data_IF_108494979527
#
_entry.id   IF_108494979527
#
_cell.length_a   1.000
_cell.length_b   1.000
_cell.length_c   1.000
_cell.angle_alpha   90.00
_cell.angle_beta   90.00
_cell.angle_gamma   90.00
#
_symmetry.space_group_name_H-M   'P 1'
#
loop_
_entity.id
_entity.type
_entity.pdbx_description
1 polymer ?
#
# COMPACT_ATOMS: atom_id res chain seq x y z
N UNK A 1 34.39 57.48 16.46
CA UNK A 1 35.84 57.79 17.02
C UNK A 1 37.34 56.82 16.81
N UNK A 2 38.18 56.89 16.01
CA UNK A 2 38.93 55.79 15.94
C UNK A 2 40.17 56.07 17.30
N UNK A 3 41.14 55.00 17.44
CA UNK A 3 42.24 54.30 15.96
C UNK A 3 42.74 53.34 16.28
N UNK A 4 42.62 52.08 15.16
CA UNK A 4 44.16 51.80 14.72
C UNK A 4 45.17 50.91 15.76
N UNK A 5 45.78 49.96 15.34
CA UNK A 5 46.37 49.57 13.99
C UNK A 5 47.23 48.33 13.98
N UNK A 6 47.73 47.93 12.92
CA UNK A 6 47.85 46.18 13.07
C UNK A 6 49.65 46.01 12.46
N UNK A 7 49.61 45.13 11.90
CA UNK A 7 50.85 44.26 11.16
C UNK A 7 51.61 42.88 11.78
N UNK A 8 51.80 41.96 11.13
CA UNK A 8 52.26 41.52 9.81
C UNK A 8 52.61 40.26 10.29
N UNK A 9 51.84 39.13 9.02
CA UNK A 9 52.57 38.44 8.36
C UNK A 9 53.59 37.21 8.76
N UNK A 10 54.29 36.28 8.59
CA UNK A 10 53.79 35.23 7.70
C UNK A 10 54.66 33.81 7.51
N UNK A 11 53.41 32.57 7.26
CA UNK A 11 54.42 31.56 6.77
C UNK A 11 53.71 30.62 6.30
N UNK A 12 53.44 30.72 4.53
CA UNK A 12 53.09 29.73 3.73
C UNK A 12 54.02 28.24 3.91
N UNK A 13 53.47 27.09 3.88
CA UNK A 13 54.07 26.11 2.72
C UNK A 13 53.23 24.72 3.99
N UNK A 14 53.03 23.64 2.34
CA UNK A 14 52.85 23.07 1.56
C UNK A 14 51.74 22.11 1.41
N UNK A 15 51.02 21.90 0.40
CA UNK A 15 50.50 20.53 -0.02
C UNK A 15 51.16 19.63 -0.28
N UNK A 16 50.81 18.59 -0.42
CA UNK A 16 51.03 17.41 -1.22
C UNK A 16 49.28 16.54 -1.78
N UNK A 17 50.45 16.12 -3.09
CA UNK A 17 49.61 15.70 -3.91
C UNK A 17 48.66 14.44 -4.43
N UNK A 18 47.78 14.16 -4.44
CA UNK A 18 47.10 12.72 -4.10
C UNK A 18 47.46 11.97 -5.22
N UNK A 19 48.08 10.95 -4.67
CA UNK A 19 48.70 9.54 -5.33
C UNK A 19 49.16 8.41 -4.40
N UNK A 20 48.41 7.41 -3.60
CA UNK A 20 48.43 6.42 -3.14
C UNK A 20 47.98 5.58 -2.82
N UNK A 21 47.68 4.47 -4.33
CA UNK A 21 46.76 3.16 -4.41
C UNK A 21 46.85 2.67 -3.14
N UNK A 22 46.94 2.05 -2.22
CA UNK A 22 46.84 1.07 -1.59
C UNK A 22 46.26 -0.32 -2.04
N UNK A 23 46.97 -1.45 -2.88
CA UNK A 23 46.40 -2.23 -3.20
C UNK A 23 45.90 -3.19 -1.93
N UNK A 24 44.84 -3.64 -1.52
CA UNK A 24 44.33 -5.01 -0.97
C UNK A 24 44.64 -6.09 -1.86
N UNK A 25 45.60 -7.12 -1.73
CA UNK A 25 46.34 -8.16 -2.66
C UNK A 25 45.51 -8.92 -1.58
N UNK A 26 44.68 -9.88 -2.02
CA UNK A 26 43.97 -11.04 -1.28
C UNK A 26 44.66 -11.89 -2.15
N UNK A 27 45.46 -13.13 -1.19
CA UNK A 27 46.42 -14.16 -1.28
C UNK A 27 44.91 -15.03 -1.28
N UNK A 28 45.47 -15.84 -2.56
CA UNK A 28 45.02 -16.71 -2.29
C UNK A 28 45.23 -18.54 -1.82
N UNK A 29 44.97 -18.87 -0.86
CA UNK A 29 46.11 -20.17 -0.07
C UNK A 29 45.10 -21.27 -0.57
N UNK A 30 45.95 -22.02 -1.22
CA UNK A 30 45.48 -23.23 -1.61
C UNK A 30 44.97 -23.98 -0.40
N UNK A 31 44.19 -25.02 -0.17
CA UNK A 31 44.48 -26.26 0.36
C UNK A 31 44.99 -27.32 0.06
N UNK A 32 46.37 -28.04 0.55
CA UNK A 32 46.56 -29.21 0.06
C UNK A 32 46.34 -30.49 1.37
N UNK A 33 45.68 -31.24 0.88
CA UNK A 33 45.72 -32.58 1.31
C UNK A 33 46.75 -32.83 2.25
N UNK A 34 47.14 -33.38 3.41
CA UNK A 34 48.29 -34.55 3.77
C UNK A 34 46.91 -35.55 4.83
N UNK A 35 47.26 -37.14 4.60
CA UNK A 35 46.96 -37.78 5.40
C UNK A 35 48.01 -37.61 6.51
N UNK A 36 47.27 -38.12 7.79
CA UNK A 36 47.74 -39.53 8.57
C UNK A 36 47.25 -39.96 9.69
N UNK A 37 46.66 -41.36 10.07
CA UNK A 37 45.74 -41.92 10.75
C UNK A 37 46.77 -42.46 11.68
N UNK A 38 47.14 -42.75 12.81
CA UNK A 38 47.17 -44.07 13.88
C UNK A 38 46.54 -45.08 13.90
N UNK A 39 46.90 -45.86 14.18
CA UNK A 39 46.42 -47.66 14.00
C UNK A 39 46.43 -48.51 15.44
N UNK A 40 45.62 -48.69 15.90
CA UNK A 40 45.59 -50.02 16.55
C UNK A 40 43.89 -49.83 17.33
N UNK A 41 43.62 -51.59 17.57
CA UNK A 41 43.74 -52.46 17.20
C UNK A 41 42.41 -53.28 17.35
N UNK A 42 42.49 -54.96 17.77
CA UNK A 42 41.68 -56.09 16.59
C UNK A 42 40.46 -55.89 16.96
N UNK A 43 39.25 -56.21 15.80
CA UNK A 43 37.90 -56.72 16.50
C UNK A 43 37.70 -58.45 16.19
N UNK A 44 37.36 -58.69 17.48
CA UNK A 44 37.15 -60.08 17.80
C UNK A 44 35.42 -60.39 17.53
N UNK A 45 35.60 -61.49 17.08
CA UNK A 45 34.16 -61.85 15.78
C UNK A 45 33.38 -62.54 16.75
N UNK A 46 31.96 -62.37 17.08
CA UNK A 46 31.09 -62.80 17.71
C UNK A 46 29.90 -62.64 17.15
N UNK A 47 29.02 -63.72 16.98
CA UNK A 47 27.66 -63.71 16.09
C UNK A 47 26.46 -63.06 16.33
N UNK A 48 25.77 -61.97 15.49
CA UNK A 48 24.21 -61.21 15.77
C UNK A 48 23.50 -62.65 15.90
N UNK A 49 22.27 -62.23 16.39
CA UNK A 49 21.11 -63.02 16.54
C UNK A 49 19.96 -62.46 15.50
N UNK A 50 19.42 -63.57 14.97
CA UNK A 50 18.14 -63.08 14.17
C UNK A 50 17.13 -62.46 14.52
N UNK A 51 17.10 -61.28 13.64
CA UNK A 51 15.86 -60.34 14.39
C UNK A 51 15.00 -61.15 13.27
N UNK A 52 13.44 -61.29 13.92
CA UNK A 52 12.15 -61.19 13.77
C UNK A 52 11.67 -60.07 12.98
N UNK A 53 10.82 -60.11 11.57
CA UNK A 53 10.66 -59.04 11.17
C UNK A 53 9.23 -58.54 11.81
N UNK A 54 8.83 -56.86 12.00
CA UNK A 54 8.62 -56.25 12.81
C UNK A 54 6.83 -56.48 12.20
N UNK A 55 5.72 -56.90 13.18
CA UNK A 55 4.49 -57.42 13.09
C UNK A 55 3.58 -56.40 12.18
N UNK A 56 2.59 -56.45 11.69
CA UNK A 56 1.70 -56.13 10.78
C UNK A 56 1.38 -54.20 11.11
N UNK A 57 0.92 -53.23 10.77
CA UNK A 57 0.80 -52.21 11.19
C UNK A 57 -0.47 -51.71 11.64
N UNK A 58 0.29 -51.41 13.19
CA UNK A 58 -1.29 -51.31 13.73
C UNK A 58 -2.16 -50.30 13.30
N UNK A 59 -3.32 -50.54 13.00
CA UNK A 59 -4.40 -49.00 12.26
C UNK A 59 -4.27 -47.85 13.63
N UNK A 60 -3.47 -46.89 12.99
CA UNK A 60 -3.12 -45.30 13.33
C UNK A 60 -4.41 -44.75 13.28
N UNK A 61 -5.68 -44.81 13.92
CA UNK A 61 -6.56 -44.02 13.81
C UNK A 61 -5.62 -42.59 13.96
N UNK A 62 -5.70 -42.17 12.59
CA UNK A 62 -5.36 -40.50 12.89
C UNK A 62 -6.58 -39.41 13.01
N UNK A 63 -6.15 -39.13 14.30
CA UNK A 63 -6.74 -37.79 14.97
C UNK A 63 -6.95 -37.17 13.62
N UNK A 64 -8.35 -36.64 13.55
CA UNK A 64 -8.45 -35.20 12.78
C UNK A 64 -7.63 -34.18 13.29
N UNK A 65 -6.96 -32.75 12.90
CA UNK A 65 -6.01 -31.72 13.36
C UNK A 65 -7.39 -31.23 14.05
N UNK A 66 -7.51 -30.33 14.86
CA UNK A 66 -8.03 -29.20 15.41
C UNK A 66 -8.62 -28.76 14.53
N UNK A 67 -9.69 -27.54 14.34
CA UNK A 67 -9.96 -26.96 13.13
C UNK A 67 -9.22 -25.14 13.50
N UNK A 68 -8.57 -25.32 12.16
CA UNK A 68 -7.95 -23.82 12.37
C UNK A 68 -8.58 -22.90 12.20
N UNK A 69 -8.10 -21.53 12.27
CA UNK A 69 -9.00 -20.13 12.69
C UNK A 69 -9.88 -19.85 11.23
N UNK A 70 -11.28 -20.31 11.77
CA UNK A 70 -12.45 -20.43 10.43
C UNK A 70 -12.68 -19.20 9.89
N UNK A 71 -11.91 -17.59 10.45
CA UNK A 71 -12.41 -16.41 9.50
C UNK A 71 -11.03 -16.51 8.24
N UNK A 72 -10.16 -16.68 8.95
CA UNK A 72 -8.92 -17.08 7.67
C UNK A 72 -8.96 -18.02 6.41
N UNK A 73 -9.84 -19.28 7.43
CA UNK A 73 -9.74 -20.33 6.34
C UNK A 73 -10.89 -20.16 5.56
N UNK A 74 -12.00 -19.25 5.84
CA UNK A 74 -13.14 -18.82 4.78
C UNK A 74 -12.64 -17.37 4.03
N UNK A 75 -11.22 -16.66 4.11
CA UNK A 75 -10.83 -15.65 3.34
C UNK A 75 -10.18 -16.94 2.12
N UNK A 76 -10.83 -15.85 0.98
CA UNK A 76 -10.61 -16.05 -0.50
C UNK A 76 -8.78 -15.45 -0.71
N UNK A 77 -8.48 -15.90 -1.62
CA UNK A 77 -6.91 -15.11 -2.40
C UNK A 77 -7.79 -13.63 -2.49
N UNK A 78 -7.12 -12.53 -2.41
CA UNK A 78 -7.53 -11.14 -2.49
C UNK A 78 -7.57 -11.29 -4.54
N UNK A 79 -8.58 -10.21 -4.67
CA UNK A 79 -8.84 -9.91 -6.39
C UNK A 79 -7.27 -9.36 -6.79
N UNK A 80 -6.53 -8.70 -6.35
CA UNK A 80 -4.74 -8.31 -6.84
C UNK A 80 -4.24 -9.49 -7.34
N UNK A 81 -3.75 -10.55 -6.03
CA UNK A 81 -3.32 -12.20 -6.76
C UNK A 81 -4.20 -12.68 -7.68
N UNK A 82 -5.17 -12.79 -7.25
CA UNK A 82 -6.04 -13.52 -8.90
C UNK A 82 -5.57 -12.54 -9.83
N UNK A 83 -5.70 -11.40 -10.07
CA UNK A 83 -5.64 -10.65 -11.55
C UNK A 83 -4.13 -10.63 -12.17
N UNK A 84 -3.37 -10.28 -10.73
CA UNK A 84 -1.66 -10.44 -11.38
C UNK A 84 -1.33 -11.69 -11.75
N UNK A 85 -1.70 -12.91 -10.86
CA UNK A 85 -1.40 -14.45 -11.43
C UNK A 85 -2.14 -14.45 -12.88
N UNK A 86 -3.31 -13.87 -13.13
CA UNK A 86 -3.61 -14.49 -14.55
C UNK A 86 -2.98 -13.17 -15.83
N UNK A 87 -2.68 -12.16 -15.29
CA UNK A 87 -1.93 -10.92 -15.97
C UNK A 87 0.06 -11.80 -16.39
N UNK A 88 0.24 -12.36 -15.28
CA UNK A 88 1.78 -12.92 -15.49
C UNK A 88 1.08 -13.96 -16.14
N UNK A 89 0.38 -14.86 -16.75
CA UNK A 89 0.00 -16.35 -17.40
C UNK A 89 -0.24 -15.62 -18.34
N UNK A 90 -0.82 -14.63 -18.83
CA UNK A 90 -0.87 -14.55 -20.17
C UNK A 90 -0.44 -13.29 -20.78
N UNK A 91 0.64 -13.06 -19.94
CA UNK A 91 1.71 -11.54 -20.54
C UNK A 91 0.70 -10.72 -20.77
N UNK A 92 -0.29 -10.24 -20.01
CA UNK A 92 -0.95 -8.92 -20.10
C UNK A 92 -0.04 -8.15 -19.07
N UNK A 93 -0.33 -6.12 -19.48
CA UNK A 93 0.11 -5.48 -18.84
C UNK A 93 -0.49 -5.08 -17.91
N UNK A 94 -0.20 -4.92 -16.81
CA UNK A 94 -0.94 -4.99 -15.56
C UNK A 94 -1.51 -3.59 -15.18
N UNK A 95 -2.15 -3.18 -15.55
CA UNK A 95 -3.00 -2.39 -15.05
C UNK A 95 -4.29 -2.49 -13.86
N UNK A 96 -3.91 -3.57 -13.50
CA UNK A 96 -4.78 -3.51 -12.01
C UNK A 96 -3.91 -3.22 -10.47
N UNK A 97 -2.84 -3.71 -10.71
CA UNK A 97 -2.19 -3.43 -9.16
C UNK A 97 -1.68 -2.00 -9.34
N UNK A 98 -1.79 -1.20 -7.66
CA UNK A 98 -1.77 -0.04 -7.70
C UNK A 98 -0.21 0.09 -7.36
N UNK A 99 0.81 -0.27 -8.03
CA UNK A 99 2.25 0.51 -7.95
C UNK A 99 2.98 1.15 -8.93
N UNK A 100 3.48 1.98 -9.03
CA UNK A 100 4.16 2.47 -10.15
C UNK A 100 5.35 1.45 -10.82
N UNK A 101 5.70 1.63 -12.30
CA UNK A 101 6.86 0.92 -12.64
C UNK A 101 7.93 1.58 -12.99
N UNK A 102 7.64 2.99 -12.22
CA UNK A 102 9.13 3.51 -12.10
C UNK A 102 9.90 3.74 -10.79
N UNK A 103 10.91 3.45 -10.89
CA UNK A 103 11.98 3.95 -10.07
C UNK A 103 11.66 4.69 -9.06
N UNK A 104 11.63 5.10 -7.35
CA UNK A 104 11.13 6.36 -6.62
C UNK A 104 12.52 7.00 -6.86
N UNK A 105 12.29 8.41 -6.05
CA UNK A 105 13.71 9.32 -5.83
C UNK A 105 15.08 8.51 -5.75
N UNK A 106 16.04 8.90 -6.69
CA UNK A 106 17.57 8.44 -6.69
C UNK A 106 18.23 8.39 -5.06
N UNK A 107 17.82 9.88 -4.82
CA UNK A 107 18.83 9.92 -3.63
C UNK A 107 17.82 9.51 -2.53
N UNK A 108 16.56 9.26 -2.46
CA UNK A 108 15.84 8.67 -1.58
C UNK A 108 16.77 7.04 -1.53
N UNK A 109 16.78 6.13 -2.85
CA UNK A 109 17.21 4.93 -2.42
C UNK A 109 19.07 4.77 -2.49
N UNK A 110 19.43 5.57 -2.53
CA UNK A 110 20.71 6.01 -2.40
C UNK A 110 21.01 6.47 -0.82
N UNK A 111 20.02 7.09 -0.23
CA UNK A 111 20.13 7.51 1.31
C UNK A 111 20.05 5.71 2.01
N UNK A 112 19.05 4.84 1.48
CA UNK A 112 18.77 4.05 2.09
C UNK A 112 20.11 2.87 1.90
N UNK A 113 20.85 2.64 0.84
CA UNK A 113 22.03 2.23 0.51
C UNK A 113 22.68 2.33 1.54
N UNK A 114 23.40 3.95 1.13
CA UNK A 114 24.76 4.27 2.59
C UNK A 114 23.94 4.10 4.00
N UNK A 115 22.83 3.99 4.13
CA UNK A 115 22.14 3.61 5.24
C UNK A 115 22.26 2.33 6.06
N UNK A 116 22.72 1.34 4.96
CA UNK A 116 23.29 -0.43 4.94
C UNK A 116 24.55 -0.11 5.61
N UNK A 117 25.29 0.72 5.17
CA UNK A 117 26.99 0.82 5.12
C UNK A 117 27.44 1.05 6.51
N UNK A 118 26.06 1.75 7.15
CA UNK A 118 26.98 3.08 8.79
C UNK A 118 27.04 2.20 9.86
N UNK A 119 26.63 0.36 9.77
CA UNK A 119 26.65 0.18 10.89
C UNK A 119 25.60 -0.04 11.64
N UNK A 120 24.50 0.59 11.57
CA UNK A 120 23.10 0.74 12.00
C UNK A 120 21.65 0.07 11.82
N UNK A 121 22.06 -1.35 11.68
CA UNK A 121 21.45 -2.53 10.82
C UNK A 121 20.91 -3.00 12.16
N UNK A 122 20.94 -2.60 14.00
CA UNK A 122 20.24 -3.52 14.67
C UNK A 122 19.19 -2.63 14.52
N UNK A 123 18.13 -3.43 15.59
CA UNK A 123 16.85 -3.47 15.96
C UNK A 123 16.93 -1.31 16.52
N UNK A 124 15.66 -1.11 16.22
CA UNK A 124 15.75 0.34 16.26
C UNK A 124 13.92 0.66 17.62
N UNK A 125 14.26 1.78 18.04
CA UNK A 125 13.31 2.00 19.17
C UNK A 125 11.86 1.24 18.38
N UNK A 126 10.86 0.87 19.35
CA UNK A 126 9.70 0.23 18.86
C UNK A 126 8.57 1.51 18.38
N UNK A 127 8.48 2.52 18.28
CA UNK A 127 7.98 3.69 17.79
C UNK A 127 8.60 3.93 16.81
N UNK A 128 9.42 3.66 16.00
CA UNK A 128 10.89 4.24 14.95
C UNK A 128 11.76 4.78 15.36
N UNK A 129 12.49 4.69 14.36
CA UNK A 129 13.77 5.80 14.35
C UNK A 129 14.05 7.40 14.78
N UNK A 130 14.57 8.32 15.85
CA UNK A 130 13.98 9.47 15.62
C UNK A 130 13.91 10.01 14.49
N UNK A 131 14.83 9.81 13.48
CA UNK A 131 15.45 10.76 12.51
C UNK A 131 13.95 10.49 11.62
N UNK A 132 12.91 9.70 11.65
CA UNK A 132 11.64 9.46 10.52
C UNK A 132 10.23 10.45 11.59
N UNK A 133 10.77 10.29 12.81
CA UNK A 133 9.39 10.85 13.56
C UNK A 133 9.51 12.23 13.50
N UNK A 134 10.47 12.75 13.71
CA UNK A 134 10.76 13.82 13.44
C UNK A 134 10.31 14.63 12.26
N UNK A 135 10.92 13.84 10.96
CA UNK A 135 10.33 14.09 9.60
C UNK A 135 9.29 14.00 9.23
N UNK A 136 7.99 12.98 9.92
CA UNK A 136 6.88 12.91 9.61
C UNK A 136 6.07 14.30 10.92
N UNK A 137 6.47 14.69 11.88
CA UNK A 137 5.94 15.82 12.94
C UNK A 137 6.28 17.42 11.74
N UNK A 138 7.71 17.35 11.23
CA UNK A 138 7.85 18.50 10.19
C UNK A 138 7.03 18.57 8.72
N UNK A 139 6.59 17.48 8.62
CA UNK A 139 5.78 17.26 7.71
C UNK A 139 4.39 17.26 7.33
N UNK A 140 3.83 16.96 8.57
CA UNK A 140 2.65 17.82 9.42
C UNK A 140 2.50 18.82 9.81
N UNK A 141 3.51 19.65 9.81
CA UNK A 141 3.51 20.70 9.69
C UNK A 141 3.54 21.60 9.23
N UNK A 142 4.26 21.27 8.09
CA UNK A 142 4.27 21.80 6.71
C UNK A 142 3.42 21.69 5.63
N UNK A 143 2.77 20.71 5.53
CA UNK A 143 1.47 20.15 4.40
C UNK A 143 0.00 20.77 5.18
N UNK A 144 0.16 20.68 6.66
CA UNK A 144 -1.39 21.14 7.18
C UNK A 144 -1.33 21.85 8.63
N UNK A 145 -0.64 22.57 8.54
CA UNK A 145 0.02 23.51 9.92
C UNK A 145 -0.50 22.77 11.61
N UNK A 146 -0.01 21.38 11.13
CA UNK A 146 -0.64 20.80 12.69
C UNK A 146 0.94 20.31 12.90
N UNK A 147 0.84 21.02 14.55
CA UNK A 147 1.70 20.91 16.00
C UNK A 147 1.43 19.37 16.34
N UNK A 148 2.56 18.62 16.21
CA UNK A 148 3.00 17.25 16.23
C UNK A 148 4.30 16.80 17.29
N UNK A 149 3.81 16.17 18.16
CA UNK A 149 5.09 15.74 18.99
C UNK A 149 5.68 14.65 18.35
N UNK A 150 6.83 14.13 17.88
CA UNK A 150 7.47 13.26 17.32
C UNK A 150 7.94 12.33 18.07
N UNK A 151 8.03 12.32 19.37
CA UNK A 151 8.32 11.17 20.79
C UNK A 151 6.83 10.72 21.03
N UNK A 152 5.76 11.70 21.17
CA UNK A 152 4.89 11.26 22.65
C UNK A 152 3.63 10.59 20.75
N UNK A 153 3.74 11.34 19.79
CA UNK A 153 2.29 11.52 19.22
C UNK A 153 2.75 10.75 17.34
N UNK A 154 3.90 10.01 17.23
CA UNK A 154 4.52 9.68 16.08
C UNK A 154 4.88 7.95 15.69
N UNK A 155 4.13 6.83 15.37
CA UNK A 155 4.37 5.43 15.48
C UNK A 155 4.88 5.46 14.06
N UNK A 156 6.20 4.81 13.93
CA UNK A 156 6.38 4.10 12.77
C UNK A 156 6.01 2.30 12.39
N UNK A 157 5.29 2.08 11.56
CA UNK A 157 4.71 0.78 10.96
C UNK A 157 5.85 -0.04 9.65
N UNK A 158 5.15 -1.01 9.73
CA UNK A 158 5.12 -1.57 8.38
C UNK A 158 4.71 -1.77 7.00
N UNK A 159 4.65 -0.73 6.56
CA UNK A 159 3.87 -0.01 5.80
C UNK A 159 2.03 0.25 5.99
N UNK A 160 1.44 0.99 5.52
CA UNK A 160 0.03 1.53 5.55
C UNK A 160 -1.15 0.59 6.36
N UNK A 161 -0.52 -0.83 5.23
CA UNK A 161 -1.28 -2.15 5.73
C UNK A 161 -1.32 -2.65 7.43
N UNK A 162 -0.07 -2.80 7.88
CA UNK A 162 0.52 -3.00 9.21
C UNK A 162 -0.66 -1.30 10.21
N UNK A 163 -0.20 -0.53 9.53
CA UNK A 163 -0.58 0.73 10.13
C UNK A 163 -2.34 0.75 10.46
N UNK A 164 -3.01 0.34 9.74
CA UNK A 164 -4.44 0.05 10.02
C UNK A 164 -4.65 -1.23 10.67
N UNK A 165 -4.27 -2.05 10.65
CA UNK A 165 -3.91 -2.82 11.72
C UNK A 165 -4.06 -2.82 13.12
N UNK A 166 -2.93 -1.86 13.19
CA UNK A 166 -2.35 -1.69 14.27
C UNK A 166 -3.73 -0.51 14.91
N UNK A 167 -4.13 0.51 14.31
CA UNK A 167 -5.41 1.27 14.59
C UNK A 167 -6.66 0.51 15.29
N UNK A 168 -6.88 -0.70 14.47
CA UNK A 168 -8.11 -1.23 14.61
C UNK A 168 -7.63 -1.86 16.03
N UNK A 169 -6.68 -2.68 15.76
CA UNK A 169 -6.34 -3.45 17.38
C UNK A 169 -6.26 -2.62 18.66
N UNK A 170 -5.98 -1.21 18.28
CA UNK A 170 -5.49 -0.73 19.72
C UNK A 170 -6.77 0.34 20.11
N UNK A 171 -8.12 0.34 19.20
CA UNK A 171 -9.06 1.25 19.59
C UNK A 171 -9.86 0.10 19.89
N UNK A 172 -10.21 -0.59 19.19
CA UNK A 172 -11.51 -1.97 19.32
C UNK A 172 -11.38 -3.29 20.32
N UNK A 173 -12.50 -3.63 20.47
CA UNK A 173 -12.88 -4.60 21.51
C UNK A 173 -14.02 -5.74 20.59
N UNK A 174 -13.73 -6.87 20.88
CA UNK A 174 -15.34 -7.53 19.99
C UNK A 174 -16.33 -7.09 20.92
N UNK A 175 -17.30 -6.93 19.26
CA UNK A 175 -18.31 -6.18 19.80
C UNK A 175 -18.95 -4.76 19.82
N UNK A 176 -17.74 -4.05 19.42
CA UNK A 176 -17.53 -2.78 18.86
C UNK A 176 -18.02 -2.62 17.24
N UNK A 177 -18.46 -1.68 17.37
CA UNK A 177 -19.20 -1.42 16.02
C UNK A 177 -18.12 -0.52 14.75
N UNK A 178 -17.67 -0.59 13.69
CA UNK A 178 -17.24 0.11 13.17
C UNK A 178 -17.66 0.50 11.79
N UNK A 179 -17.95 2.20 11.74
CA UNK A 179 -17.97 2.52 10.37
C UNK A 179 -17.19 2.62 9.19
N UNK A 180 -17.76 1.85 7.99
CA UNK A 180 -16.58 1.37 6.61
C UNK A 180 -17.73 2.11 5.59
N UNK A 181 -16.95 3.08 5.05
CA UNK A 181 -18.18 3.76 3.62
C UNK A 181 -16.97 2.88 2.30
N UNK A 182 -18.32 2.03 1.52
CA UNK A 182 -17.79 1.63 0.45
C UNK A 182 -17.73 2.48 -0.47
N UNK A 183 -16.74 2.43 -1.55
CA UNK A 183 -15.80 1.10 -2.04
C UNK A 183 -14.64 0.80 -0.94
N UNK A 184 -14.40 -0.06 -0.20
CA UNK A 184 -13.57 -0.72 0.52
C UNK A 184 -12.08 -1.05 0.53
N UNK A 185 -10.82 -0.76 0.26
CA UNK A 185 -9.83 -1.51 0.70
C UNK A 185 -9.82 -2.67 1.05
N UNK A 186 -9.57 -3.24 0.45
CA UNK A 186 -9.66 -5.09 0.78
C UNK A 186 -9.35 -5.19 2.12
N UNK A 187 -8.49 -4.52 2.49
CA UNK A 187 -7.47 -5.04 4.08
C UNK A 187 -8.89 -4.76 5.02
N UNK A 188 -9.49 -3.72 5.01
CA UNK A 188 -10.38 -3.13 6.34
C UNK A 188 -11.50 -4.12 6.87
N UNK A 189 -12.08 -4.31 5.78
CA UNK A 189 -13.34 -5.53 6.33
C UNK A 189 -12.60 -7.00 7.21
N UNK A 190 -12.01 -7.55 6.65
CA UNK A 190 -11.17 -8.95 7.16
C UNK A 190 -10.87 -8.28 8.39
N UNK A 191 -10.00 -7.42 8.73
CA UNK A 191 -9.42 -7.27 9.77
C UNK A 191 -10.66 -6.66 11.26
N UNK A 192 -11.70 -6.17 10.60
CA UNK A 192 -12.66 -5.86 11.79
C UNK A 192 -13.55 -7.04 12.11
N UNK A 193 -13.45 -7.50 11.06
CA UNK A 193 -13.98 -8.98 11.47
C UNK A 193 -13.24 -9.88 12.45
N UNK A 194 -12.22 -10.18 12.32
CA UNK A 194 -11.08 -10.66 12.66
C UNK A 194 -11.22 -10.05 14.05
N UNK A 195 -11.11 -9.39 14.39
CA UNK A 195 -10.96 -8.67 16.09
C UNK A 195 -12.29 -8.78 16.53
N UNK A 196 -12.86 -9.34 16.15
CA UNK A 196 -14.72 -9.16 16.77
C UNK A 196 -15.48 -8.17 16.82
N UNK A 197 -14.94 -7.49 15.38
CA UNK A 197 -16.35 -5.88 15.72
C UNK A 197 -16.65 -5.89 14.59
N UNK A 198 -17.78 -5.62 14.42
CA UNK A 198 -18.51 -5.40 13.40
C UNK A 198 -18.71 -4.28 12.82
N UNK A 199 -18.91 -4.17 11.26
CA UNK A 199 -18.99 -3.15 10.11
C UNK A 199 -20.41 -2.92 10.14
N UNK A 200 -20.53 -1.78 10.02
CA UNK A 200 -21.76 -0.84 9.31
C UNK A 200 -21.32 -0.30 8.26
N UNK A 201 -21.76 -0.67 7.33
CA UNK A 201 -21.34 -0.36 5.85
C UNK A 201 -22.13 0.34 4.98
N UNK A 202 -21.51 1.64 4.75
CA UNK A 202 -22.28 3.43 4.05
C UNK A 202 -21.48 2.91 2.74
N UNK A 203 -22.25 3.17 1.47
CA UNK A 203 -22.69 2.49 -0.02
C UNK A 203 -21.74 4.18 -0.58
N UNK A 204 -21.37 4.31 -0.85
CA UNK A 204 -20.89 5.32 -2.00
C UNK A 204 -21.26 4.84 -3.34
N UNK A 205 -22.10 5.37 -3.94
CA UNK A 205 -22.59 4.75 -5.60
C UNK A 205 -22.30 5.68 -6.88
N UNK A 206 -21.70 4.91 -7.41
CA UNK A 206 -20.99 5.23 -8.78
C UNK A 206 -22.59 5.69 -9.61
N UNK A 207 -22.22 7.03 -10.86
CA UNK A 207 -20.92 7.55 -10.96
C UNK A 207 -20.79 8.78 -10.25
N UNK A 208 -21.62 9.32 -9.47
CA UNK A 208 -21.09 10.43 -8.57
C UNK A 208 -20.30 10.31 -7.49
N UNK A 209 -20.21 9.14 -6.75
CA UNK A 209 -19.64 8.88 -5.27
C UNK A 209 -19.42 10.00 -4.45
N UNK A 210 -21.38 9.90 -4.22
CA UNK A 210 -21.40 11.44 -3.46
C UNK A 210 -22.03 10.86 -1.83
N UNK A 211 -21.17 11.24 -0.39
CA UNK A 211 -21.53 10.76 0.60
C UNK A 211 -22.89 10.72 0.76
N UNK A 212 -23.50 9.19 0.87
CA UNK A 212 -25.03 9.30 1.32
C UNK A 212 -25.22 9.69 2.87
N UNK A 213 -25.53 11.31 2.90
CA UNK A 213 -25.25 11.59 4.46
C UNK A 213 -26.24 11.15 5.64
N UNK A 214 -27.67 10.69 5.20
CA UNK A 214 -28.39 10.16 5.92
C UNK A 214 -27.98 8.63 6.38
N UNK A 215 -27.35 8.06 5.30
CA UNK A 215 -27.00 6.59 5.57
C UNK A 215 -25.98 6.21 6.78
N UNK A 216 -25.31 7.63 6.22
CA UNK A 216 -23.49 7.31 7.36
C UNK A 216 -24.59 8.09 8.82
N UNK A 217 -25.35 9.11 8.86
CA UNK A 217 -25.96 9.27 9.84
C UNK A 217 -26.24 7.75 10.64
N UNK A 218 -26.83 7.02 10.27
CA UNK A 218 -28.17 6.00 10.44
C UNK A 218 -27.10 4.71 11.04
N UNK A 219 -25.57 4.70 10.30
CA UNK A 219 -24.83 3.96 11.02
C UNK A 219 -23.77 3.90 11.95
N UNK A 220 -24.25 5.13 12.67
CA UNK A 220 -23.65 5.92 14.09
C UNK A 220 -24.27 4.72 15.19
N UNK A 221 -24.03 4.64 16.00
CA UNK A 221 -24.62 4.56 17.12
C UNK A 221 -24.28 4.30 19.20
N UNK A 222 -24.63 4.35 20.01
CA UNK A 222 -24.08 3.75 20.84
C UNK A 222 -22.67 2.82 21.26
N UNK A 223 -23.03 2.04 19.92
CA UNK A 223 -21.70 0.98 20.07
C UNK A 223 -20.64 1.68 19.39
N UNK A 224 -20.84 2.47 18.66
CA UNK A 224 -20.09 3.00 17.30
C UNK A 224 -18.36 3.19 17.85
N UNK A 225 -17.50 2.75 17.83
CA UNK A 225 -16.34 2.73 18.25
C UNK A 225 -15.10 3.70 17.20
N UNK A 226 -15.52 3.17 16.42
CA UNK A 226 -14.65 4.00 15.17
C UNK A 226 -15.28 4.12 13.54
N UNK A 227 -15.19 5.05 12.91
CA UNK A 227 -15.33 5.09 11.43
C UNK A 227 -13.90 5.16 11.09
N UNK A 228 -13.65 4.40 9.51
CA UNK A 228 -12.46 4.18 8.70
C UNK A 228 -12.63 4.86 7.50
N UNK A 229 -12.10 6.11 7.55
CA UNK A 229 -11.69 7.28 6.11
C UNK A 229 -10.53 6.88 5.58
N UNK A 230 -11.19 6.59 4.19
CA UNK A 230 -9.95 6.74 3.40
C UNK A 230 -10.08 8.11 2.09
N UNK A 231 -8.99 8.83 2.31
CA UNK A 231 -9.12 9.74 1.34
C UNK A 231 -7.65 10.22 0.85
N UNK A 232 -7.28 10.51 -0.39
CA UNK A 232 -7.93 9.85 -1.12
C UNK A 232 -8.36 8.73 -1.30
N UNK A 233 -9.64 8.50 -2.43
CA UNK A 233 -10.32 7.12 -2.01
C UNK A 233 -10.09 6.23 -2.84
N UNK A 234 -9.04 4.81 -2.96
CA UNK A 234 -9.22 3.84 -3.26
C UNK A 234 -10.47 2.77 -3.28
N UNK A 235 -11.25 2.67 -4.25
CA UNK A 235 -10.37 2.65 -5.68
C UNK A 235 -11.75 4.01 -6.93
N UNK A 236 -12.40 4.88 -6.21
CA UNK A 236 -13.23 5.58 -6.23
C UNK A 236 -12.41 6.57 -6.94
N UNK A 237 -11.28 7.13 -6.70
CA UNK A 237 -10.40 8.62 -7.14
C UNK A 237 -11.35 9.56 -6.46
N UNK A 238 -11.85 9.35 -5.42
CA UNK A 238 -12.75 10.68 -4.58
C UNK A 238 -11.82 11.14 -3.58
N UNK A 239 -12.08 12.68 -3.79
CA UNK A 239 -11.42 13.24 -2.91
C UNK A 239 -12.09 13.86 -1.51
N UNK A 240 -12.56 13.75 -0.38
CA UNK A 240 -13.68 14.37 0.15
C UNK A 240 -13.09 15.79 0.03
N UNK A 241 -14.52 16.30 0.16
CA UNK A 241 -14.93 17.86 0.29
C UNK A 241 -14.93 18.33 1.88
N UNK A 242 -14.38 20.12 2.64
CA UNK A 242 -14.83 20.02 3.33
C UNK A 242 -15.77 19.96 4.18
N UNK A 243 -17.32 20.08 3.16
CA UNK A 243 -18.03 19.90 3.61
C UNK A 243 -18.74 18.20 4.02
N UNK A 244 -18.23 17.68 3.44
CA UNK A 244 -18.05 15.85 3.64
C UNK A 244 -17.20 15.65 5.39
N UNK A 245 -16.50 15.86 5.08
CA UNK A 245 -15.24 15.94 6.14
C UNK A 245 -15.89 16.68 7.70
N UNK A 246 -16.37 17.76 7.41
CA UNK A 246 -17.28 18.50 8.70
C UNK A 246 -18.23 17.67 9.11
N UNK A 247 -19.15 16.83 7.93
CA UNK A 247 -20.79 16.47 8.41
C UNK A 247 -20.06 14.91 9.17
N UNK A 248 -18.54 14.51 8.50
CA UNK A 248 -17.66 12.85 8.96
C UNK A 248 -17.66 14.13 11.03
N UNK A 249 -16.88 14.87 10.55
CA UNK A 249 -16.52 15.06 12.28
C UNK A 249 -17.91 15.69 13.11
N UNK A 250 -18.48 15.85 12.77
CA UNK A 250 -20.17 16.61 14.02
C UNK A 250 -20.31 15.01 14.16
N UNK A 251 -20.90 13.95 13.17
CA UNK A 251 -20.74 12.60 13.65
C UNK A 251 -19.68 11.76 14.84
N UNK A 252 -18.41 11.98 14.45
CA UNK A 252 -17.35 11.52 15.38
C UNK A 252 -17.54 11.76 16.44
N UNK A 253 -17.73 13.40 16.60
CA UNK A 253 -17.60 14.15 18.14
C UNK A 253 -18.88 13.43 18.74
N UNK A 254 -20.30 13.96 17.87
CA UNK A 254 -21.70 13.54 18.52
C UNK A 254 -21.21 11.80 19.42
N UNK A 255 -20.80 11.32 18.74
CA UNK A 255 -20.63 9.53 19.40
C UNK A 255 -19.63 9.13 20.19
N UNK A 256 -18.86 9.99 20.13
CA UNK A 256 -17.51 9.66 21.05
C UNK A 256 -16.83 9.04 20.22
N UNK A 257 -16.91 8.91 19.20
CA UNK A 257 -15.97 7.50 18.39
C UNK A 257 -14.33 8.20 18.01
N UNK A 258 -13.42 7.06 17.20
CA UNK A 258 -12.53 7.43 17.38
C UNK A 258 -12.38 7.38 15.76
N UNK A 259 -11.88 8.25 14.62
CA UNK A 259 -11.21 8.30 13.12
C UNK A 259 -10.07 7.60 12.61
N UNK A 260 -10.06 6.55 12.04
CA UNK A 260 -9.03 6.20 11.34
C UNK A 260 -8.94 6.42 9.88
N UNK A 261 -7.88 6.94 9.64
CA UNK A 261 -7.70 7.92 8.55
C UNK A 261 -6.81 7.57 7.70
N UNK A 262 -7.00 6.93 6.48
CA UNK A 262 -6.06 5.91 5.65
C UNK A 262 -5.56 7.26 4.27
N UNK A 263 -4.63 7.85 4.82
CA UNK A 263 -4.31 9.26 4.32
C UNK A 263 -3.13 8.93 2.73
N UNK A 264 -2.92 7.58 2.56
CA UNK A 264 -1.54 7.04 2.12
C UNK A 264 -1.76 8.01 0.69
N UNK A 265 -2.22 8.50 -0.05
CA UNK A 265 -2.74 9.07 -0.74
C UNK A 265 -2.62 10.74 -0.81
N UNK A 266 -2.29 11.50 0.38
CA UNK A 266 -2.52 12.61 0.32
C UNK A 266 -1.79 13.37 -0.69
N UNK A 267 -0.88 12.90 -1.37
CA UNK A 267 0.02 13.70 -2.28
C UNK A 267 -0.53 13.76 -3.50
N UNK A 268 -1.34 13.08 -3.85
CA UNK A 268 -2.03 12.49 -5.12
C UNK A 268 -3.30 12.99 -5.31
N UNK A 269 -3.59 14.73 -5.30
CA UNK A 269 -4.68 15.14 -5.64
C UNK A 269 -4.55 15.84 -6.87
N UNK A 270 -5.50 15.90 -7.80
CA UNK A 270 -5.41 16.19 -9.24
C UNK A 270 -6.52 17.80 -9.59
N UNK A 271 -6.24 18.26 -10.08
CA UNK A 271 -7.11 19.54 -11.16
C UNK A 271 -7.67 20.26 -9.61
N UNK A 272 -6.66 20.94 -9.02
CA UNK A 272 -6.60 21.61 -8.52
C UNK A 272 -7.67 21.75 -6.86
N UNK A 273 -8.02 20.39 -7.14
CA UNK A 273 -8.28 19.52 -5.36
C UNK A 273 -6.94 19.44 -4.55
N UNK A 274 -7.49 19.57 -3.20
CA UNK A 274 -6.68 19.92 -2.02
C UNK A 274 -6.96 18.39 -1.36
N UNK A 275 -6.18 17.98 -0.53
CA UNK A 275 -6.22 16.99 0.29
C UNK A 275 -6.41 18.05 1.90
N UNK A 276 -7.54 17.46 2.93
CA UNK A 276 -7.75 18.07 3.65
C UNK A 276 -7.40 16.77 4.85
N UNK A 277 -7.03 16.83 5.80
CA UNK A 277 -6.84 15.55 6.75
C UNK A 277 -7.80 16.06 8.00
N UNK A 278 -8.88 15.18 8.06
CA UNK A 278 -9.49 14.67 9.18
C UNK A 278 -9.23 15.19 10.66
N UNK A 279 -8.12 15.50 11.06
CA UNK A 279 -7.41 15.91 12.06
C UNK A 279 -6.89 17.37 11.98
N UNK A 280 -7.45 18.02 10.99
CA UNK A 280 -7.69 19.45 10.76
C UNK A 280 -8.47 20.16 11.02
N UNK A 281 -9.46 19.34 11.42
CA UNK A 281 -10.68 19.87 11.96
C UNK A 281 -10.88 20.10 13.07
N UNK A 282 -12.01 21.57 13.64
CA UNK A 282 -12.24 21.54 15.56
C UNK A 282 -12.52 20.46 15.97
N UNK A 283 -11.89 19.87 17.11
CA UNK A 283 -12.36 18.29 17.59
C UNK A 283 -12.13 17.38 17.24
N UNK A 284 -10.73 17.34 16.22
CA UNK A 284 -10.57 15.91 15.99
C UNK A 284 -9.22 15.69 16.25
N UNK A 285 -8.36 16.19 16.83
CA UNK A 285 -7.19 16.07 17.21
C UNK A 285 -6.86 14.98 18.45
N UNK A 286 -7.70 15.00 19.38
CA UNK A 286 -7.81 14.41 20.59
C UNK A 286 -8.35 12.35 19.47
N UNK A 287 -9.11 12.57 18.21
CA UNK A 287 -9.98 11.15 18.08
C UNK A 287 -9.36 10.83 16.72
N UNK A 288 -8.58 11.54 15.96
CA UNK A 288 -8.05 11.15 14.76
C UNK A 288 -6.58 9.92 14.64
N UNK A 289 -6.63 8.96 13.90
CA UNK A 289 -5.61 8.20 14.00
C UNK A 289 -4.77 8.62 12.32
N UNK A 290 -4.12 9.17 12.22
CA UNK A 290 -3.18 9.36 10.09
C UNK A 290 -2.65 8.81 10.40
N UNK A 291 -2.90 8.25 8.63
CA UNK A 291 -2.01 6.74 8.55
C UNK A 291 -1.78 7.49 7.46
N UNK A 292 -0.02 7.88 7.32
CA UNK A 292 0.77 7.62 5.76
C UNK A 292 1.55 6.71 5.52
N UNK A 293 2.04 6.38 3.82
CA UNK A 293 2.31 5.54 3.42
C UNK A 293 3.64 6.04 2.44
N UNK A 294 5.17 5.68 2.72
CA UNK A 294 6.19 6.22 2.31
C UNK A 294 6.31 5.44 0.81
N UNK A 295 5.95 4.11 0.70
CA UNK A 295 5.91 3.58 -0.35
C UNK A 295 4.85 4.14 -1.56
N UNK A 296 3.53 4.87 -0.90
CA UNK A 296 3.10 5.95 -1.78
C UNK A 296 3.44 6.82 -2.49
N UNK A 297 3.83 7.64 -1.19
CA UNK A 297 4.30 9.14 -1.58
C UNK A 297 5.65 8.85 -2.63
N UNK A 298 6.38 7.92 -1.98
CA UNK A 298 7.70 8.39 -3.25
C UNK A 298 7.80 7.04 -4.13
N UNK A 299 6.86 6.24 -4.76
CA UNK A 299 6.85 5.22 -5.46
C UNK A 299 7.37 4.09 -5.51
N UNK A 300 7.54 3.83 -3.75
CA UNK A 300 8.67 2.93 -3.34
C UNK A 300 7.80 1.52 -2.84
N UNK A 301 6.33 1.22 -3.51
CA UNK A 301 5.97 0.27 -2.72
C UNK A 301 6.10 -0.87 -2.07
N UNK A 302 7.53 -1.33 -2.50
CA UNK A 302 8.04 -2.52 -1.55
C UNK A 302 9.10 -2.26 -0.38
N UNK A 303 8.99 -0.65 0.03
CA UNK A 303 9.88 -0.85 1.33
C UNK A 303 9.05 -0.99 2.22
N UNK A 304 7.46 -1.41 2.38
CA UNK A 304 6.52 -1.12 3.23
C UNK A 304 6.94 -0.31 4.63
N UNK A 305 7.19 1.09 4.34
CA UNK A 305 7.31 1.83 5.79
C UNK A 305 6.64 2.99 5.23
N UNK A 306 5.19 2.64 6.89
CA UNK A 306 4.41 3.52 6.83
C UNK A 306 4.71 4.57 8.55
N UNK A 307 3.45 4.80 8.72
CA UNK A 307 3.55 5.99 9.85
C UNK A 307 2.12 6.61 10.45
N UNK A 308 1.73 6.30 11.29
CA UNK A 308 0.67 6.81 12.16
C UNK A 308 1.23 8.02 13.45
N UNK A 309 0.13 8.99 12.82
CA UNK A 309 0.25 10.65 13.70
C UNK A 309 -1.12 10.26 14.54
N UNK A 310 -1.29 10.40 16.01
CA UNK A 310 -2.78 10.09 16.61
C UNK A 310 -2.04 10.94 17.99
N UNK A 311 -2.64 11.08 19.01
CA UNK A 311 -3.10 11.84 19.63
C UNK A 311 -1.93 10.97 21.21
N UNK A 312 -1.37 11.74 21.89
CA UNK A 312 -0.58 11.23 22.86
C UNK A 312 -1.12 10.20 23.55
N UNK A 313 -2.60 10.58 24.07
CA UNK A 313 -3.24 9.61 24.58
C UNK A 313 -3.62 8.47 24.27
N UNK A 314 -3.90 8.09 22.65
CA UNK A 314 -3.98 7.14 21.77
C UNK A 314 -2.65 6.04 21.75
N UNK A 315 -1.24 7.38 21.09
CA UNK A 315 -0.20 6.66 20.50
C UNK A 315 0.26 5.71 21.47
N UNK A 316 0.37 5.21 22.65
CA UNK A 316 1.03 4.14 23.41
C UNK A 316 -0.30 2.49 22.95
N UNK A 317 -1.14 2.80 23.00
CA UNK A 317 -1.80 1.78 22.64
C UNK A 317 -1.90 1.23 20.98
N UNK A 318 -1.56 1.90 20.30
CA UNK A 318 -0.65 1.84 19.31
C UNK A 318 0.47 1.39 18.75
N UNK A 319 1.15 1.95 19.68
CA UNK A 319 2.46 0.95 20.19
C UNK A 319 2.36 -0.42 20.20
N UNK A 320 1.70 -0.54 21.32
CA UNK A 320 1.83 -2.02 21.63
C UNK A 320 1.17 -2.92 20.90
N UNK A 321 0.16 -2.47 20.22
CA UNK A 321 -0.39 -2.98 18.72
C UNK A 321 0.72 -3.67 17.47
N UNK A 322 1.41 -2.38 17.37
CA UNK A 322 2.49 -2.54 16.60
C UNK A 322 3.83 -3.77 17.52
N UNK A 323 3.63 -3.59 18.68
CA UNK A 323 5.06 -4.37 19.05
C UNK A 323 4.66 -5.85 18.92
N UNK A 324 3.15 -6.11 18.74
CA UNK A 324 2.59 -7.42 18.80
C UNK A 324 2.29 -8.31 16.99
N UNK A 325 2.47 -7.50 16.22
CA UNK A 325 2.40 -7.57 14.99
C UNK A 325 3.93 -7.90 14.22
N UNK A 326 4.58 -6.49 14.53
CA UNK A 326 6.25 -6.88 13.95
C UNK A 326 7.16 -6.17 14.65
N UNK A 327 6.90 -5.57 15.89
CA UNK A 327 8.13 -4.71 16.65
C UNK A 327 8.88 -3.78 16.55
N UNK A 328 9.35 -4.12 15.11
CA UNK A 328 10.15 -2.70 14.55
C UNK A 328 10.19 -3.05 13.43
N UNK A 329 9.92 -2.06 12.25
CA UNK A 329 10.18 -1.50 10.96
C UNK A 329 12.01 -1.43 10.73
N UNK A 330 12.30 -1.90 9.57
CA UNK A 330 13.77 -1.97 9.09
C UNK A 330 14.15 -0.53 9.01
N UNK A 331 15.11 -0.29 10.26
CA UNK A 331 15.72 1.05 10.47
C UNK A 331 16.35 1.64 9.28
N UNK A 332 17.17 1.66 8.29
CA UNK A 332 17.84 2.16 7.59
C UNK A 332 16.67 2.40 6.21
N UNK A 333 14.91 1.86 6.12
CA UNK A 333 14.70 2.32 5.30
C UNK A 333 13.93 3.66 5.43
N UNK A 334 13.56 3.23 7.00
CA UNK A 334 13.27 4.34 8.06
C UNK A 334 13.48 5.94 7.42
N UNK A 335 15.03 5.65 7.65
CA UNK A 335 15.98 6.60 7.45
C UNK A 335 15.85 7.33 6.12
N UNK A 336 16.14 6.97 5.03
CA UNK A 336 16.00 7.50 3.78
C UNK A 336 14.40 7.89 3.30
N UNK A 337 13.49 7.31 4.27
CA UNK A 337 12.04 7.83 4.24
C UNK A 337 11.85 9.13 4.79
N UNK A 338 13.16 9.59 6.09
CA UNK A 338 13.10 10.40 6.74
C UNK A 338 13.63 11.69 5.65
N UNK A 339 14.36 11.91 4.71
CA UNK A 339 15.00 12.32 3.95
C UNK A 339 14.34 12.46 2.77
N UNK A 340 13.47 11.36 2.39
CA UNK A 340 12.18 11.84 1.44
C UNK A 340 11.28 12.99 2.06
N UNK A 341 10.73 12.70 3.38
CA UNK A 341 9.68 13.75 3.62
C UNK A 341 10.53 15.33 3.89
N UNK A 342 11.44 15.33 4.05
CA UNK A 342 12.10 16.28 4.26
C UNK A 342 12.60 17.25 2.53
N UNK A 343 12.25 16.74 1.59
CA UNK A 343 12.28 16.93 -0.17
C UNK A 343 11.40 18.23 -0.18
N UNK A 344 11.77 18.93 -0.88
CA UNK A 344 11.14 20.77 -1.49
C UNK A 344 9.95 20.19 -1.95
N UNK A 345 8.88 21.54 -1.95
CA UNK A 345 7.83 21.45 -2.22
C UNK A 345 7.77 21.00 -3.66
N UNK A 346 8.56 21.31 -4.84
CA UNK A 346 8.57 20.67 -5.86
C UNK A 346 8.86 19.13 -6.61
N UNK A 347 9.21 18.69 -5.17
CA UNK A 347 9.17 17.03 -5.99
C UNK A 347 7.60 16.68 -5.56
N UNK A 348 6.63 16.90 -4.66
CA UNK A 348 5.61 16.23 -4.56
C UNK A 348 4.65 17.52 -5.43
N UNK A 349 4.75 18.37 -6.20
CA UNK A 349 4.09 18.62 -7.07
C UNK A 349 4.70 18.25 -8.25
N UNK A 350 5.56 17.79 -8.17
CA UNK A 350 5.95 17.20 -9.87
C UNK A 350 5.16 15.43 -9.61
N UNK A 351 5.50 15.33 -8.90
CA UNK A 351 4.67 13.65 -8.38
C UNK A 351 2.94 13.84 -9.15
N UNK A 352 2.56 15.51 -8.40
CA UNK A 352 0.78 15.14 -8.83
C UNK A 352 0.90 15.80 -10.11
N UNK A 353 1.39 16.43 -10.44
CA UNK A 353 1.54 16.69 -11.88
C UNK A 353 1.39 15.86 -13.09
N UNK A 354 2.55 14.83 -12.44
CA UNK A 354 2.90 13.89 -13.23
C UNK A 354 1.80 12.44 -13.48
N UNK A 355 1.09 12.49 -12.36
CA UNK A 355 0.13 11.63 -12.33
C UNK A 355 -0.82 12.22 -12.49
N UNK A 356 -1.42 13.28 -12.47
CA UNK A 356 -2.22 13.65 -13.47
C UNK A 356 -2.29 13.71 -15.11
N UNK A 357 -1.09 14.50 -15.66
CA UNK A 357 -0.99 13.79 -17.11
C UNK A 357 -1.37 12.09 -17.41
N UNK A 358 -0.51 11.52 -16.25
CA UNK A 358 -0.80 10.15 -16.82
C UNK A 358 -2.38 9.56 -16.95
N UNK A 359 -3.29 10.10 -15.64
CA UNK A 359 -4.60 9.80 -15.15
C UNK A 359 -5.49 10.43 -16.36
N UNK A 360 -4.99 11.78 -17.10
CA UNK A 360 -6.00 12.58 -18.63
C UNK A 360 -5.25 11.58 -19.94
N UNK A 361 -4.16 10.99 -19.80
CA UNK A 361 -3.79 10.23 -21.30
C UNK A 361 -4.51 9.22 -21.11
N UNK A 362 -4.72 8.34 -19.74
CA UNK A 362 -5.33 6.63 -20.15
C UNK A 362 -6.89 7.07 -20.04
N UNK A 363 -7.43 8.47 -19.17
CA UNK A 363 -9.14 8.39 -19.53
C UNK A 363 -9.59 9.27 -20.55
N UNK A 364 -8.42 9.86 -21.65
CA UNK A 364 -8.75 10.28 -22.92
C UNK A 364 -9.04 9.35 -23.94
N UNK A 365 -7.89 7.91 -23.69
CA UNK A 365 -7.72 7.27 -24.21
C UNK A 365 -8.69 5.71 -24.29
N UNK A 366 -9.31 6.15 -23.09
CA UNK A 366 -10.55 4.96 -22.78
C UNK A 366 -11.81 5.73 -23.02
N UNK A 367 -12.01 6.64 -23.21
CA UNK A 367 -12.82 7.57 -23.84
C UNK A 367 -13.28 7.32 -24.91
N UNK A 368 -12.08 7.21 -25.83
CA UNK A 368 -12.08 7.19 -27.21
C UNK A 368 -12.26 5.84 -27.51
N UNK A 369 -12.48 5.19 -27.10
CA UNK A 369 -12.34 3.45 -26.83
C UNK A 369 -13.75 3.11 -26.79
N UNK A 370 -14.55 3.91 -26.08
CA UNK A 370 -15.92 4.01 -25.86
C UNK A 370 -16.23 3.79 -24.09
N UNK A 371 -15.33 3.88 -23.46
CA UNK A 371 -15.79 3.39 -22.08
C UNK A 371 -16.08 4.80 -21.41
N UNK A 372 -17.27 4.94 -20.61
CA UNK A 372 -17.83 5.96 -19.81
C UNK A 372 -16.80 5.70 -18.35
N UNK A 373 -15.63 6.91 -19.07
CA UNK A 373 -14.92 6.85 -17.52
C UNK A 373 -15.29 8.15 -16.46
N UNK A 374 -15.23 7.75 -15.36
CA UNK A 374 -15.69 8.60 -14.60
C UNK A 374 -14.61 9.37 -14.12
N UNK A 375 -14.99 10.58 -13.20
CA UNK A 375 -13.90 11.09 -12.57
C UNK A 375 -12.86 10.47 -11.20
N UNK A 376 -11.56 11.41 -11.91
CA UNK A 376 -10.85 11.07 -11.05
C UNK A 376 -9.84 11.91 -10.07
N UNK A 377 -10.05 12.50 -8.73
CA UNK A 377 -9.53 13.50 -8.51
C UNK A 377 -8.62 13.59 -7.52
N UNK A 378 -8.43 12.11 -7.03
CA UNK A 378 -7.05 11.79 -6.43
C UNK A 378 -6.68 10.33 -6.44
N UNK A 379 -5.57 9.79 -6.23
CA UNK A 379 -4.97 8.53 -5.89
C UNK A 379 -4.17 7.85 -7.18
N UNK A 380 -4.06 6.47 -7.36
CA UNK A 380 -3.57 5.98 -8.81
C UNK A 380 -4.56 5.29 -9.86
N UNK A 381 -6.02 5.90 -9.28
CA UNK A 381 -7.15 4.91 -9.79
C UNK A 381 -7.93 5.75 -10.77
N UNK A 382 -8.23 4.97 -11.79
CA UNK A 382 -9.36 5.86 -12.41
C UNK A 382 -10.51 4.57 -12.76
N UNK A 383 -11.95 4.90 -12.18
CA UNK A 383 -12.97 3.84 -12.72
C UNK A 383 -13.69 4.50 -14.22
N UNK A 384 -14.16 3.08 -14.84
CA UNK A 384 -14.49 3.29 -15.93
C UNK A 384 -15.33 2.16 -16.40
N UNK A 385 -16.80 2.92 -16.66
CA UNK A 385 -17.94 2.23 -17.09
C UNK A 385 -17.98 1.38 -18.47
N UNK A 386 -17.84 0.61 -18.74
CA UNK A 386 -17.91 -0.90 -19.93
C UNK A 386 -19.46 -0.74 -20.31
N UNK A 387 -20.30 -0.31 -20.22
CA UNK A 387 -21.49 -1.06 -20.78
C UNK A 387 -21.68 -0.27 -22.14
N UNK A 388 -21.13 0.65 -22.39
CA UNK A 388 -21.24 1.23 -23.76
C UNK A 388 -20.39 0.12 -24.61
N UNK A 389 -19.31 -0.52 -24.37
CA UNK A 389 -18.73 -1.26 -25.31
C UNK A 389 -19.80 -2.52 -25.58
N UNK A 390 -20.70 -2.58 -25.07
CA UNK A 390 -22.18 -3.84 -25.61
C UNK A 390 -21.13 -5.23 -24.63
N UNK A 391 -20.40 -5.08 -23.66
CA UNK A 391 -20.02 -6.64 -23.14
C UNK A 391 -20.94 -7.39 -22.26
N UNK A 392 -21.37 -8.36 -22.81
CA UNK A 392 -22.26 -9.27 -22.01
C UNK A 392 -21.59 -10.14 -20.66
N UNK A 393 -22.27 -9.55 -19.76
CA UNK A 393 -21.32 -10.22 -17.95
C UNK A 393 -21.03 -8.72 -16.88
N UNK A 394 -20.44 -9.69 -16.03
CA UNK A 394 -20.22 -8.43 -14.82
C UNK A 394 -18.80 -7.81 -15.12
N UNK A 395 -18.37 -7.29 -14.01
CA UNK A 395 -17.00 -6.98 -13.71
C UNK A 395 -16.42 -7.97 -13.92
N UNK A 396 -16.10 -9.06 -12.95
CA UNK A 396 -15.30 -9.76 -13.03
C UNK A 396 -15.20 -11.13 -14.36
N UNK A 397 -16.24 -11.11 -15.02
CA UNK A 397 -16.38 -11.88 -16.59
C UNK A 397 -15.32 -10.81 -17.29
N UNK A 398 -15.70 -9.70 -17.58
CA UNK A 398 -15.40 -8.10 -18.19
C UNK A 398 -13.28 -7.85 -18.18
N UNK A 399 -13.09 -8.12 -16.73
CA UNK A 399 -12.06 -7.69 -16.00
C UNK A 399 -10.99 -9.43 -16.87
N UNK A 400 -11.61 -10.98 -16.41
CA UNK A 400 -10.86 -11.60 -16.62
C UNK A 400 -10.62 -11.91 -18.52
N UNK A 401 -11.73 -11.22 -19.34
CA UNK A 401 -11.85 -11.41 -20.75
C UNK A 401 -10.69 -10.47 -21.12
N UNK A 402 -10.91 -9.25 -20.98
CA UNK A 402 -9.88 -8.44 -21.15
C UNK A 402 -8.41 -8.85 -20.99
N UNK A 403 -7.57 -9.05 -20.25
CA UNK A 403 -6.71 -9.59 -19.49
C UNK A 403 -6.49 -10.76 -20.34
N UNK A 404 -7.51 -11.68 -20.80
CA UNK A 404 -6.91 -12.97 -21.86
C UNK A 404 -7.04 -12.79 -23.12
N UNK A 405 -8.38 -11.41 -23.48
CA UNK A 405 -8.22 -11.53 -25.15
C UNK A 405 -7.35 -9.92 -25.45
N UNK A 406 -7.55 -9.24 -24.62
CA UNK A 406 -6.47 -7.57 -25.19
C UNK A 406 -5.11 -8.00 -24.48
N UNK A 407 -5.15 -9.03 -23.36
CA UNK A 407 -3.35 -8.97 -22.48
C UNK A 407 -3.54 -7.01 -21.77
N UNK A 408 -4.76 -6.93 -21.27
CA UNK A 408 -4.44 -6.26 -20.94
C UNK A 408 -5.80 -5.86 -19.28
N UNK A 409 -4.66 -5.82 -17.90
CA UNK A 409 -5.90 -6.02 -16.98
C UNK A 409 -6.30 -4.74 -16.31
N UNK A 410 -7.08 -4.98 -15.49
CA UNK A 410 -8.09 -4.09 -14.58
C UNK A 410 -8.54 -5.23 -13.51
N UNK A 411 -8.69 -4.14 -12.63
CA UNK A 411 -9.64 -4.67 -11.35
C UNK A 411 -11.20 -4.32 -10.98
N UNK A 412 -11.89 -5.68 -11.23
CA UNK A 412 -13.72 -5.47 -11.01
C UNK A 412 -13.50 -4.57 -9.80
N UNK A 413 -14.28 -3.67 -9.77
CA UNK A 413 -15.26 -2.75 -9.05
C UNK A 413 -15.99 -3.27 -7.57
N UNK A 414 -16.62 -4.30 -8.37
CA UNK A 414 -17.16 -5.34 -7.47
C UNK A 414 -16.88 -6.00 -6.22
N UNK A 415 -15.14 -6.19 -6.74
CA UNK A 415 -14.64 -6.91 -5.49
C UNK A 415 -14.20 -5.90 -4.47
N UNK A 416 -14.38 -4.41 -3.96
CA UNK A 416 -14.13 -3.51 -3.11
C UNK A 416 -15.66 -3.35 -2.12
N UNK A 417 -16.40 -4.39 -2.94
CA UNK A 417 -17.47 -3.90 -2.10
C UNK A 417 -18.01 -5.07 -1.18
N UNK A 418 -18.78 -5.02 0.03
CA UNK A 418 -19.27 -6.49 0.51
C UNK A 418 -20.66 -6.61 -0.22
N UNK A 419 -21.37 -7.89 -0.08
CA UNK A 419 -22.70 -8.35 -0.42
C UNK A 419 -23.02 -8.19 -1.91
N UNK A 420 -24.14 -8.95 -2.18
CA UNK A 420 -24.37 -9.11 -4.13
C UNK A 420 -24.85 -7.78 -4.33
N UNK A 421 -25.15 -6.94 -4.05
CA UNK A 421 -25.78 -5.88 -4.87
C UNK A 421 -24.66 -4.67 -4.96
N UNK A 422 -23.36 -5.37 -5.20
CA UNK A 422 -22.38 -4.45 -5.80
C UNK A 422 -22.31 -4.03 -7.49
N UNK A 423 -21.95 -2.98 -7.32
CA UNK A 423 -21.70 -2.23 -9.11
C UNK A 423 -20.71 -3.09 -9.75
N UNK A 424 -21.52 -3.84 -10.66
CA UNK A 424 -20.58 -4.99 -11.32
C UNK A 424 -20.77 -4.92 -12.82
N UNK A 425 -20.54 -3.20 -13.13
CA UNK A 425 -20.47 -3.15 -14.76
C UNK A 425 -19.81 -1.95 -14.91
N UNK A 426 -18.46 -2.07 -13.59
CA UNK A 426 -16.79 -1.16 -13.71
C UNK A 426 -15.78 -1.62 -13.68
N UNK A 427 -15.15 -0.91 -13.81
CA UNK A 427 -13.36 -1.30 -13.97
C UNK A 427 -12.45 -0.87 -13.47
N UNK A 428 -11.61 -0.95 -12.42
CA UNK A 428 -10.70 0.05 -12.15
C UNK A 428 -9.46 -0.44 -12.60
N UNK A 429 -8.72 0.87 -13.62
CA UNK A 429 -7.64 1.12 -14.20
C UNK A 429 -6.40 1.76 -13.19
N UNK A 430 -4.84 1.62 -13.07
CA UNK A 430 -3.92 1.72 -12.33
C UNK A 430 -3.21 3.02 -13.63
N UNK A 431 -3.24 4.30 -13.48
CA UNK A 431 -2.54 5.04 -14.13
C UNK A 431 -1.23 5.59 -13.88
N UNK A 432 -0.91 4.73 -12.36
CA UNK A 432 0.21 5.42 -11.94
C UNK A 432 1.50 4.24 -12.69
N UNK A 433 1.58 4.60 -14.47
CA UNK A 433 2.76 3.79 -15.07
C UNK A 433 3.34 4.71 -15.98
N UNK A 434 4.48 4.05 -16.72
CA UNK A 434 5.51 4.81 -17.19
C UNK A 434 4.27 5.08 -18.67
N UNK A 435 4.38 5.73 -19.19
CA UNK A 435 3.77 6.51 -20.65
C UNK A 435 3.30 5.67 -22.14
N UNK A 436 4.67 4.87 -21.87
CA UNK A 436 4.87 3.66 -23.25
C UNK A 436 3.82 2.93 -23.16
N UNK A 437 3.84 2.03 -21.55
CA UNK A 437 3.32 1.60 -21.00
C UNK A 437 1.41 1.54 -21.08
N UNK A 438 0.88 3.02 -20.67
CA UNK A 438 -0.94 3.42 -21.07
C UNK A 438 -0.79 3.74 -22.28
N UNK A 439 0.56 3.89 -23.29
CA UNK A 439 0.03 3.57 -24.63
C UNK A 439 0.26 2.57 -25.39
N UNK A 440 0.50 1.34 -24.90
CA UNK A 440 0.61 -0.21 -25.30
C UNK A 440 -0.48 -0.63 -24.88
N UNK A 441 -0.73 -0.28 -23.79
CA UNK A 441 -2.41 -0.96 -23.27
C UNK A 441 -3.22 -0.30 -23.76
N UNK A 442 -3.37 0.77 -24.59
CA UNK A 442 -4.53 1.67 -25.06
C UNK A 442 -4.82 1.25 -26.57
N UNK A 443 -2.93 0.98 -27.04
CA UNK A 443 -3.28 0.04 -28.53
C UNK A 443 -3.48 -1.19 -28.50
N UNK A 444 -3.39 -1.91 -27.23
CA UNK A 444 -4.16 -3.29 -26.94
C UNK A 444 -5.44 -3.61 -26.81
N UNK A 445 -6.23 -2.65 -26.10
CA UNK A 445 -7.52 -2.40 -25.91
C UNK A 445 -8.12 -2.46 -27.46
N UNK A 446 -7.48 -1.40 -27.82
CA UNK A 446 -8.07 -0.79 -29.43
C UNK A 446 -8.17 -1.97 -30.14
N UNK A 447 -7.50 -2.56 -30.42
CA UNK A 447 -7.39 -3.88 -31.25
C UNK A 447 -7.96 -4.70 -31.14
N UNK A 448 -8.29 -5.49 -29.36
CA UNK A 448 -9.53 -5.96 -29.18
C UNK A 448 -10.48 -5.91 -29.84
N UNK A 449 -10.83 -3.96 -29.20
CA UNK A 449 -11.99 -3.80 -30.01
C UNK A 449 -12.17 -3.93 -31.03
N UNK A 450 -11.90 -3.57 -31.99
CA UNK A 450 -11.98 -3.52 -33.39
C UNK A 450 -12.00 -5.05 -33.99
N UNK A 451 -11.54 -6.13 -33.10
CA UNK A 451 -11.72 -7.60 -33.81
C UNK A 451 -12.66 -7.89 -33.08
N UNK A 452 -13.13 -7.49 -32.39
CA UNK A 452 -14.65 -7.70 -31.83
C UNK A 452 -15.80 -7.36 -32.40
N UNK A 453 -15.73 -6.02 -33.71
CA UNK A 453 -16.94 -5.36 -34.36
C UNK A 453 -16.88 -6.39 -35.65
N UNK A 454 -15.75 -7.04 -35.91
CA UNK A 454 -15.53 -7.40 -37.43
C UNK A 454 -16.14 -8.64 -36.81
N UNK A 455 -15.80 -9.50 -36.31
CA UNK A 455 -16.24 -10.70 -35.80
C UNK A 455 -18.07 -10.44 -35.53
N UNK A 456 -18.47 -9.46 -34.73
CA UNK A 456 -20.31 -9.68 -35.32
C UNK A 456 -20.74 -8.88 -35.88
N UNK A 457 -19.88 -8.36 -37.10
CA UNK A 457 -19.81 -7.92 -38.74
C UNK A 457 -20.08 -9.10 -39.65
N UNK A 458 -19.26 -10.10 -39.36
CA UNK A 458 -19.41 -11.48 -40.31
C UNK A 458 -20.09 -12.07 -39.46
N UNK A 459 -20.90 -12.61 -37.75
CA UNK A 459 -21.68 -13.38 -37.70
C UNK A 459 -23.00 -12.85 -37.76
N UNK A 460 -23.51 -11.15 -38.06
CA UNK A 460 -24.79 -10.86 -38.77
C UNK A 460 -25.12 -11.04 -39.67
N UNK A 461 -23.58 -10.93 -41.08
CA UNK A 461 -23.87 -11.55 -42.62
C UNK A 461 -24.47 -12.14 -42.78
N UNK A 462 -24.12 -13.50 -42.02
CA UNK A 462 -24.04 -14.92 -42.23
C UNK A 462 -25.55 -15.28 -41.87
N UNK A 463 -26.19 -14.20 -40.88
CA UNK A 463 -27.82 -14.53 -40.26
C UNK A 463 -28.64 -13.62 -41.60
N UNK A 464 -28.43 -12.79 -42.27
CA UNK A 464 -29.11 -12.50 -43.55
C UNK A 464 -29.66 -12.95 -44.81
N UNK A 465 -28.50 -14.25 -44.91
CA UNK A 465 -28.22 -15.10 -45.85
C UNK A 465 -29.29 -16.11 -45.77
N UNK A 466 -30.34 -16.56 -45.27
CA UNK A 466 -31.46 -17.35 -44.85
C UNK A 466 -32.59 -16.83 -45.23
#
# INVERSE_FOLDING_TARGET
MAPAGPLRRSRAAASPDPRARARFRVRRGGFRENRERPAGSPIGNEAHPEMKPPGSPQNVESKAARPQNALLSATGTTVFTVMSALAAQHGAINLGQGFPDEEGPADVVRAAADALLDNRNQYPPLTGVPELREAVAAANHRFYGMEIDPVAEVVVTSGATEAITACLMALLDPGDEVVLIEPLYDTYLPVVRMLGAVPKLVRLSPPKWELPRAELAAAFGPKTKAILLNSPMNPAGKVFTAAELAFIAELVQRHDAYAVCDEVYEHLTFDGWKHIPLMTLPGMRERCLRIGSAGKTFSLTGWKVGYITCDRSVAPNVAKAHQLLTFTTPPNLQRAVALGLGKEDGYFEALSAGLQARRDHLAAGLERLGFGVLPAMGSYFITADFRPLGFAGDDVAFCRHITEAARVTAIPVSAFYAGPDAPSHYARFAFCKRREVLDEALARLEAWKAGREQAGGQAGSKARVV
#
